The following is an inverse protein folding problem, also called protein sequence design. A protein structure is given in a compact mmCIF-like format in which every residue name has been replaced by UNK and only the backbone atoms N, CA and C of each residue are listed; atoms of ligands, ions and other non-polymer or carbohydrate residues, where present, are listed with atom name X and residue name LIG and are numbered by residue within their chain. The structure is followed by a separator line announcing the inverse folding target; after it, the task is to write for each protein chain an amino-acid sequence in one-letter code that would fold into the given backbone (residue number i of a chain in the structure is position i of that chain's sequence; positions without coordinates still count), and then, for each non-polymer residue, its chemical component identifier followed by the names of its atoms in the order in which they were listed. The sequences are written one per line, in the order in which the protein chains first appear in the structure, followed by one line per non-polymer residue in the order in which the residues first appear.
data_IF_367490689784
#
_entry.id   IF_367490689784
#
_cell.length_a   1.000
_cell.length_b   1.000
_cell.length_c   1.000
_cell.angle_alpha   90.00
_cell.angle_beta   90.00
_cell.angle_gamma   90.00
#
_symmetry.space_group_name_H-M   'P 1'
#
loop_
_entity.id
_entity.type
_entity.pdbx_description
1 polymer ?
#
# COMPACT_ATOMS: atom_id res chain seq x y z
N UNK A 1 8.09 -3.84 -8.77
CA UNK A 1 8.46 -3.60 -7.30
C UNK A 1 8.68 -5.01 -6.93
N UNK A 2 9.56 -5.51 -6.01
CA UNK A 2 10.18 -6.77 -5.49
C UNK A 2 10.33 -6.39 -3.88
N UNK A 3 9.69 -7.34 -3.10
CA UNK A 3 9.67 -7.51 -1.71
C UNK A 3 10.55 -8.54 -1.18
N UNK A 4 11.55 -9.04 -0.21
CA UNK A 4 11.94 -10.16 0.08
C UNK A 4 11.29 -9.56 1.73
N UNK A 5 10.05 -10.64 2.26
CA UNK A 5 9.89 -10.41 3.71
C UNK A 5 10.60 -10.90 4.47
N UNK A 6 11.52 -11.72 4.13
CA UNK A 6 12.57 -12.69 5.24
C UNK A 6 13.81 -11.51 5.81
N UNK A 7 13.80 -10.58 5.10
CA UNK A 7 15.16 -9.08 4.49
C UNK A 7 14.44 -8.30 4.81
N UNK A 8 13.09 -8.39 4.78
CA UNK A 8 12.65 -6.96 4.71
C UNK A 8 13.03 -5.82 3.44
N UNK A 9 14.14 -6.31 2.25
CA UNK A 9 14.49 -5.99 1.51
C UNK A 9 13.55 -5.07 0.28
N UNK A 10 13.21 -3.94 -0.42
CA UNK A 10 12.88 -3.60 -1.41
C UNK A 10 13.64 -3.74 -3.07
N UNK A 11 13.80 -4.13 -3.60
CA UNK A 11 14.27 -3.90 -5.16
C UNK A 11 12.74 -2.90 -6.20
N UNK A 12 13.54 -2.18 -6.86
CA UNK A 12 12.54 -1.90 -8.19
C UNK A 12 13.46 -2.70 -9.46
N UNK A 13 12.72 -2.86 -10.45
CA UNK A 13 12.84 -3.06 -11.49
C UNK A 13 12.35 -3.06 -13.03
N UNK A 14 12.98 -2.10 -13.89
CA UNK A 14 12.86 -1.56 -15.11
C UNK A 14 12.75 -2.49 -15.78
N UNK A 15 11.15 -2.88 -16.77
CA UNK A 15 11.28 -3.50 -17.65
C UNK A 15 10.66 -2.84 -18.61
N UNK A 16 11.00 -3.43 -20.13
CA UNK A 16 10.62 -3.31 -21.30
C UNK A 16 10.37 -4.06 -22.20
N UNK A 17 8.77 -4.17 -22.52
CA UNK A 17 8.17 -5.27 -22.89
C UNK A 17 8.18 -6.41 -22.29
N UNK A 18 8.42 -6.52 -20.89
CA UNK A 18 8.47 -7.67 -19.80
C UNK A 18 10.30 -8.19 -19.95
N UNK A 19 11.00 -7.66 -20.50
CA UNK A 19 12.54 -7.97 -20.80
C UNK A 19 12.62 -6.91 -19.24
N UNK A 20 13.73 -7.74 -18.54
CA UNK A 20 14.69 -7.01 -17.72
C UNK A 20 16.01 -5.92 -18.41
N UNK A 21 15.07 -4.59 -18.21
CA UNK A 21 16.44 -3.69 -18.49
C UNK A 21 17.52 -3.30 -17.45
N UNK A 22 17.17 -3.17 -16.27
CA UNK A 22 17.75 -2.88 -15.15
C UNK A 22 16.99 -3.14 -13.73
N UNK A 23 17.93 -2.54 -12.73
CA UNK A 23 17.49 -2.79 -11.58
C UNK A 23 17.92 -2.38 -10.12
N UNK A 24 17.94 -2.45 -9.10
CA UNK A 24 18.52 -2.16 -7.72
C UNK A 24 18.17 -2.36 -6.52
N UNK A 25 18.00 -1.85 -5.73
CA UNK A 25 17.58 -2.08 -4.37
C UNK A 25 17.03 -1.17 -4.05
N UNK A 26 15.90 -0.71 -3.32
CA UNK A 26 15.04 0.07 -2.45
C UNK A 26 15.52 -0.18 -1.01
N UNK A 27 14.90 0.88 -0.49
CA UNK A 27 14.84 0.87 1.43
C UNK A 27 14.74 -0.46 1.72
N UNK A 28 14.98 -0.66 2.81
CA UNK A 28 15.02 -1.83 4.02
C UNK A 28 13.71 -1.57 4.69
N UNK A 29 13.03 -2.18 5.13
CA UNK A 29 11.97 -1.69 5.82
C UNK A 29 12.41 -1.66 7.41
N UNK A 30 11.92 -1.40 8.29
CA UNK A 30 11.92 -1.49 9.64
C UNK A 30 11.08 -3.51 9.72
N UNK A 31 11.38 -3.70 10.84
CA UNK A 31 10.54 -4.73 11.57
C UNK A 31 9.19 -4.67 11.77
N UNK A 32 8.35 -5.82 11.49
CA UNK A 32 6.72 -5.67 11.45
C UNK A 32 6.12 -4.69 9.88
N UNK A 33 6.96 -3.80 9.58
CA UNK A 33 6.73 -3.05 8.12
C UNK A 33 6.78 -3.80 6.88
N UNK A 34 5.60 -4.03 5.97
CA UNK A 34 5.57 -4.58 4.75
C UNK A 34 4.70 -3.74 3.97
N UNK A 35 5.40 -3.89 2.53
CA UNK A 35 4.94 -3.11 1.58
C UNK A 35 3.62 -3.72 1.43
N UNK A 36 2.65 -2.61 0.90
CA UNK A 36 1.32 -3.01 0.42
C UNK A 36 0.72 -3.11 -0.98
N UNK A 37 1.59 -1.68 -1.35
CA UNK A 37 0.98 -0.84 -3.17
C UNK A 37 2.07 0.04 -2.71
N UNK A 38 2.04 0.37 -4.24
CA UNK A 38 3.11 1.77 -4.79
C UNK A 38 2.38 2.16 -5.91
N UNK A 39 2.08 3.47 -5.21
CA UNK A 39 1.09 4.53 -6.18
C UNK A 39 1.93 5.78 -6.00
N UNK A 40 2.13 6.85 -7.06
CA UNK A 40 2.57 8.22 -6.78
C UNK A 40 1.10 9.18 -5.55
N UNK A 41 1.35 8.80 -4.25
CA UNK A 41 1.17 9.52 -3.49
C UNK A 41 1.06 10.83 -3.24
N UNK A 42 1.98 11.68 -3.26
CA UNK A 42 2.27 13.19 -3.03
C UNK A 42 2.37 14.11 -4.18
N UNK A 43 1.65 12.89 -5.95
CA UNK A 43 1.95 13.12 -7.10
C UNK A 43 2.78 13.98 -7.70
N UNK A 44 4.22 13.88 -6.78
CA UNK A 44 5.54 14.37 -7.69
C UNK A 44 5.97 13.68 -8.93
N UNK A 45 5.67 12.96 -9.35
CA UNK A 45 5.52 11.67 -10.78
C UNK A 45 6.69 10.38 -10.61
N UNK A 46 6.71 10.05 -9.07
CA UNK A 46 7.61 9.33 -8.25
C UNK A 46 6.36 8.49 -7.86
N UNK A 47 6.72 6.49 -7.61
CA UNK A 47 6.13 5.98 -6.98
C UNK A 47 6.91 6.09 -5.68
N UNK A 48 6.06 6.10 -4.84
CA UNK A 48 6.00 5.74 -3.54
C UNK A 48 5.91 4.76 -2.56
N UNK A 49 5.83 3.97 -1.61
CA UNK A 49 5.52 3.23 -0.97
C UNK A 49 4.26 3.39 -0.38
N UNK A 50 3.27 2.34 -0.42
CA UNK A 50 2.53 2.29 0.80
C UNK A 50 3.07 1.40 1.84
N UNK A 51 2.65 1.26 3.35
CA UNK A 51 3.46 0.57 4.44
C UNK A 51 2.35 0.23 5.53
N UNK A 52 2.15 -0.91 5.63
CA UNK A 52 1.46 -1.56 7.08
C UNK A 52 2.57 -2.13 8.32
N UNK A 53 2.22 -1.77 9.27
CA UNK A 53 2.98 -2.42 10.35
C UNK A 53 1.92 -3.53 10.59
N UNK A 54 2.23 -4.70 10.87
CA UNK A 54 0.86 -5.45 11.19
C UNK A 54 1.30 -5.61 12.62
N UNK A 55 1.73 -5.21 13.53
CA UNK A 55 2.05 -5.39 14.92
C UNK A 55 1.30 -4.28 15.92
N UNK A 56 1.07 -2.90 15.51
CA UNK A 56 0.21 -1.40 15.92
C UNK A 56 -1.07 -1.34 14.86
N UNK A 57 -1.03 -1.83 13.90
CA UNK A 57 -1.68 -1.60 12.59
C UNK A 57 -1.81 0.24 11.83
N UNK A 58 -0.57 0.85 12.31
CA UNK A 58 0.39 2.01 11.76
C UNK A 58 0.15 1.75 9.92
N UNK A 59 -0.35 2.95 9.52
CA UNK A 59 0.33 2.69 8.31
C UNK A 59 1.06 3.90 8.09
N UNK A 60 1.99 4.32 6.99
CA UNK A 60 2.70 4.73 6.65
C UNK A 60 2.86 5.19 4.74
N UNK A 61 2.58 6.29 4.30
CA UNK A 61 3.70 6.70 2.85
C UNK A 61 5.55 7.22 3.16
N UNK A 62 5.84 5.83 2.37
CA UNK A 62 7.43 6.54 2.17
C UNK A 62 7.09 7.15 0.76
N UNK A 63 7.96 8.43 0.58
CA UNK A 63 7.95 9.37 -0.11
C UNK A 63 9.50 8.33 -1.12
N UNK A 64 9.66 8.24 -2.24
CA UNK A 64 10.77 8.00 -3.12
C UNK A 64 11.00 8.73 -4.04
N UNK A 65 12.35 8.98 -4.90
CA UNK A 65 12.58 9.14 -5.66
C UNK A 65 13.58 8.64 -6.81
N UNK A 66 12.90 7.41 -7.57
CA UNK A 66 13.26 6.26 -8.08
C UNK A 66 13.88 5.57 -6.93
N UNK A 67 14.90 4.82 -6.79
CA UNK A 67 15.35 3.78 -5.61
C UNK A 67 15.53 4.34 -3.86
N UNK A 68 15.55 5.89 -4.19
CA UNK A 68 15.97 6.55 -2.92
C UNK A 68 14.72 7.26 -1.67
N UNK A 69 14.91 6.57 -0.83
CA UNK A 69 14.00 7.45 0.30
C UNK A 69 13.84 8.90 0.37
N UNK A 70 13.53 9.43 -0.18
CA UNK A 70 13.19 10.74 0.23
C UNK A 70 12.51 11.57 1.66
N UNK A 71 11.42 10.87 1.90
CA UNK A 71 10.98 10.91 3.34
C UNK A 71 9.54 10.05 3.46
N UNK A 72 9.05 10.39 4.26
CA UNK A 72 8.14 9.60 4.59
C UNK A 72 6.83 10.69 5.69
N UNK A 73 5.79 9.81 5.60
CA UNK A 73 4.65 10.40 6.68
C UNK A 73 3.99 9.34 7.40
N UNK A 74 3.28 9.47 8.65
CA UNK A 74 2.36 8.87 8.86
C UNK A 74 0.95 8.93 8.40
N UNK A 75 0.00 7.56 8.41
CA UNK A 75 -1.15 8.09 7.95
C UNK A 75 -2.13 7.51 8.86
N UNK A 76 -3.56 7.16 8.79
CA UNK A 76 -4.47 6.37 9.83
C UNK A 76 -4.25 5.12 10.12
N UNK A 77 -4.47 4.78 11.64
CA UNK A 77 -4.34 3.75 11.98
C UNK A 77 -5.15 2.75 11.65
N UNK A 78 -5.35 1.38 10.96
CA UNK A 78 -6.60 0.92 10.63
C UNK A 78 -6.53 -0.15 11.82
N UNK A 79 -8.49 -0.14 11.87
CA UNK A 79 -8.88 -0.85 13.13
C UNK A 79 -8.27 -1.97 13.39
N UNK A 80 -8.26 -2.55 14.82
CA UNK A 80 -7.90 -3.51 14.67
C UNK A 80 -9.09 -4.87 14.49
N UNK A 81 -8.34 -5.85 13.45
CA UNK A 81 -9.67 -7.20 12.70
C UNK A 81 -9.76 -6.83 11.05
N UNK A 82 -9.10 -5.52 11.21
CA UNK A 82 -9.10 -4.98 9.43
C UNK A 82 -7.38 -5.44 9.05
N UNK A 83 -7.60 -5.72 7.80
CA UNK A 83 -6.13 -5.52 6.79
C UNK A 83 -6.30 -4.49 6.12
N UNK A 84 -5.22 -3.95 5.57
CA UNK A 84 -4.82 -3.23 4.53
C UNK A 84 -4.17 -3.70 3.04
N UNK A 85 -5.30 -3.92 2.41
CA UNK A 85 -4.64 -4.57 1.53
C UNK A 85 -4.62 -4.80 0.01
N UNK A 86 -4.74 -3.30 -0.03
CA UNK A 86 -4.49 -2.43 -1.26
C UNK A 86 -4.43 -0.91 -1.53
N UNK A 87 -4.51 -0.44 -2.71
CA UNK A 87 -4.43 1.26 -2.82
C UNK A 87 -4.62 1.63 -4.29
N UNK A 88 -5.86 2.22 -4.35
CA UNK A 88 -5.98 2.70 -5.65
C UNK A 88 -6.60 3.71 -5.68
N UNK A 89 -6.91 4.39 -7.00
CA UNK A 89 -7.88 5.60 -6.97
C UNK A 89 -9.34 5.02 -6.99
N UNK A 90 -9.85 4.90 -5.91
CA UNK A 90 -11.35 4.32 -6.53
C UNK A 90 -12.29 5.40 -6.02
N UNK A 91 -12.14 7.10 -6.02
CA UNK A 91 -13.07 7.82 -6.33
C UNK A 91 -13.18 8.89 -7.36
N UNK A 92 -11.87 8.61 -8.05
CA UNK A 92 -11.27 9.25 -8.95
C UNK A 92 -11.02 10.47 -8.92
N UNK A 93 -10.40 10.51 -7.85
CA UNK A 93 -9.91 12.18 -7.82
C UNK A 93 -8.81 12.31 -7.35
N UNK A 94 -7.54 11.63 -7.95
CA UNK A 94 -6.17 11.56 -9.09
C UNK A 94 -5.68 11.21 -7.55
N UNK A 95 -6.08 10.83 -6.61
CA UNK A 95 -4.90 10.41 -5.32
C UNK A 95 -5.14 8.86 -5.01
N UNK A 96 -4.70 8.02 -4.11
CA UNK A 96 -4.37 6.61 -3.95
C UNK A 96 -5.18 6.48 -2.82
N UNK A 97 -6.33 5.54 -2.64
CA UNK A 97 -7.23 4.95 -1.33
C UNK A 97 -6.49 3.77 -0.59
N UNK A 98 -7.52 3.32 0.22
CA UNK A 98 -7.16 2.32 0.70
C UNK A 98 -8.10 1.30 0.49
N UNK A 99 -7.72 0.12 -0.01
CA UNK A 99 -8.74 -0.63 0.11
C UNK A 99 -8.73 -1.63 1.56
N UNK A 100 -9.81 -1.84 2.50
CA UNK A 100 -9.77 -3.06 3.96
C UNK A 100 -10.46 -4.24 3.38
N UNK A 101 -10.05 -5.20 4.30
CA UNK A 101 -10.36 -6.48 4.38
C UNK A 101 -10.47 -6.85 5.82
N UNK A 102 -12.12 -7.35 6.32
CA UNK A 102 -12.16 -7.97 7.87
C UNK A 102 -12.06 -9.55 6.98
N UNK A 103 -11.25 -10.25 7.98
CA UNK A 103 -11.31 -11.94 7.37
C UNK A 103 -12.08 -12.66 8.31
N UNK A 104 -12.75 -11.57 9.68
CA UNK A 104 -14.02 -12.16 10.14
C UNK A 104 -15.12 -12.28 9.89
N UNK A 105 -15.78 -11.08 9.45
CA UNK A 105 -16.54 -11.05 9.09
C UNK A 105 -16.54 -11.47 7.72
N UNK A 106 -15.98 -11.43 6.43
CA UNK A 106 -15.57 -11.30 5.21
C UNK A 106 -15.67 -9.66 4.39
N UNK A 107 -15.74 -8.83 5.55
CA UNK A 107 -16.64 -7.62 4.88
C UNK A 107 -15.59 -6.41 4.13
N UNK A 108 -16.10 -6.25 3.02
CA UNK A 108 -14.59 -5.13 2.55
C UNK A 108 -15.15 -3.86 2.85
N UNK A 109 -14.11 -2.81 2.78
CA UNK A 109 -14.17 -1.40 2.85
C UNK A 109 -13.50 -0.60 2.17
N UNK A 110 -13.50 0.69 1.72
CA UNK A 110 -13.01 1.70 1.24
C UNK A 110 -12.81 2.50 1.75
N UNK A 111 -11.72 3.44 2.43
CA UNK A 111 -11.26 4.50 3.02
C UNK A 111 -10.69 5.30 2.07
N UNK A 112 -11.42 6.61 1.55
CA UNK A 112 -11.24 7.53 0.84
C UNK A 112 -10.06 8.26 1.37
N UNK A 113 -9.00 8.83 0.58
CA UNK A 113 -8.05 9.53 1.54
C UNK A 113 -7.38 10.84 0.73
N UNK A 114 -7.08 11.72 1.52
CA UNK A 114 -6.41 12.91 0.98
C UNK A 114 -4.72 13.10 0.98
N UNK A 115 -4.39 12.00 0.27
CA UNK A 115 -2.45 11.89 0.48
C UNK A 115 -2.78 10.93 1.27
N UNK A 116 -2.11 11.19 2.70
CA UNK A 116 -2.23 10.01 3.80
C UNK A 116 -2.78 10.24 5.06
N UNK A 117 -4.30 11.45 4.89
CA UNK A 117 -5.04 11.52 5.44
C UNK A 117 -6.69 11.22 5.24
N UNK A 118 -7.21 10.09 6.25
CA UNK A 118 -8.57 9.78 6.16
C UNK A 118 -9.66 10.97 5.60
N UNK A 119 -10.17 10.79 5.20
CA UNK A 119 -11.52 11.71 4.81
C UNK A 119 -12.87 11.17 5.20
N UNK A 120 -13.12 10.16 4.48
CA UNK A 120 -14.34 9.12 4.62
C UNK A 120 -13.94 7.73 4.44
N UNK A 121 -15.34 7.31 4.69
CA UNK A 121 -15.31 6.09 3.70
C UNK A 121 -16.47 5.35 3.54
N UNK A 122 -16.60 3.96 2.78
CA UNK A 122 -17.83 3.20 2.41
C UNK A 122 -17.22 2.01 2.82
N UNK A 123 -18.28 0.98 2.98
CA UNK A 123 -18.50 -0.04 2.81
C UNK A 123 -18.72 -0.96 2.03
N UNK A 124 -17.75 -1.47 1.19
CA UNK A 124 -18.25 -2.95 0.44
C UNK A 124 -19.60 -4.20 0.37
N UNK A 125 -18.80 -5.12 -0.72
CA UNK A 125 -19.90 -6.58 -0.32
C UNK A 125 -18.85 -7.16 0.65
N UNK A 126 -19.47 -8.09 1.65
CA UNK A 126 -19.29 -9.10 2.03
C UNK A 126 -18.93 -10.11 0.74
N UNK A 127 -17.52 -10.44 1.10
CA UNK A 127 -17.09 -11.84 0.23
C UNK A 127 -17.61 -12.92 0.91
N UNK A 128 -18.00 -14.07 -0.29
CA UNK A 128 -18.74 -15.04 0.15
C UNK A 128 -17.01 -16.46 0.51
N UNK A 129 -17.60 -17.35 1.01
CA UNK A 129 -16.70 -18.35 1.48
C UNK A 129 -16.09 -18.89 1.11
N UNK A 130 -14.61 -18.89 1.00
CA UNK A 130 -13.70 -19.39 0.02
C UNK A 130 -12.92 -18.48 -1.08
N UNK A 131 -13.55 -17.10 -0.95
CA UNK A 131 -13.33 -15.81 -2.01
C UNK A 131 -12.07 -14.98 -0.88
N UNK A 132 -10.81 -15.02 -1.95
CA UNK A 132 -9.96 -13.76 -1.13
C UNK A 132 -9.86 -12.40 -1.65
N UNK A 133 -9.81 -11.46 -0.79
CA UNK A 133 -9.57 -9.97 -1.64
C UNK A 133 -8.26 -10.12 -2.02
N UNK A 134 -8.15 -9.47 -3.37
CA UNK A 134 -6.79 -8.68 -3.95
C UNK A 134 -7.19 -7.38 -4.31
N UNK A 135 -6.24 -6.49 -4.30
CA UNK A 135 -5.94 -5.32 -4.96
C UNK A 135 -5.06 -5.72 -6.00
N UNK A 136 -5.44 -4.76 -7.26
CA UNK A 136 -4.33 -4.61 -8.17
C UNK A 136 -3.58 -3.51 -8.15
#
# INVERSE_FOLDING_TARGET
MLYNASTRQTAIWYLNNNVFVSGGFGPTLPVNWNVVGVADFNRDGHRDYLLFNSSNHQTAIWYLSGRTLVGGAYGPIIPSGWALVATADFNSDGRPDYLLYNPATRQTAIWYLNNNVYVSSAFGPTLPAAWSLVGQ
#
